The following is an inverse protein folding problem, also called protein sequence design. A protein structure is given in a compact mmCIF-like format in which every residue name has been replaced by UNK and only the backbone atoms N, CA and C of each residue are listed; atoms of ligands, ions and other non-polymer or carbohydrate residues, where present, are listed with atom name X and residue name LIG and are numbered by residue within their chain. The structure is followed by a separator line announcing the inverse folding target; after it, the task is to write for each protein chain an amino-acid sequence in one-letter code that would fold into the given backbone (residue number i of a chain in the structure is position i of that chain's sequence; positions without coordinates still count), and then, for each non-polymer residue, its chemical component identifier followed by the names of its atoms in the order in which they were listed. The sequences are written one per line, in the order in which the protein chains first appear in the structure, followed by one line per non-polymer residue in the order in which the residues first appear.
data_IF_618597811065
#
_entry.id   IF_618597811065
#
_cell.length_a   1.000
_cell.length_b   1.000
_cell.length_c   1.000
_cell.angle_alpha   90.00
_cell.angle_beta   90.00
_cell.angle_gamma   90.00
#
_symmetry.space_group_name_H-M   'P 1'
#
loop_
_entity.id
_entity.type
_entity.pdbx_description
1 polymer ?
#
# COMPACT_ATOMS: atom_id res chain seq x y z
N UNK A 1 0.64 -26.77 -7.76
CA UNK A 1 0.33 -27.23 -7.65
C UNK A 1 -0.11 -26.74 -6.54
N UNK A 2 -0.90 -26.95 -6.21
CA UNK A 2 -1.47 -27.06 -5.01
C UNK A 2 -1.39 -27.67 -4.64
N UNK A 3 -0.59 -27.58 -3.45
CA UNK A 3 -1.31 -28.33 -3.37
C UNK A 3 -1.36 -28.38 -1.55
N UNK A 4 -0.78 -28.74 -1.11
CA UNK A 4 -1.54 -29.63 -0.17
C UNK A 4 -1.70 -28.79 0.96
N UNK A 5 -2.93 -28.69 1.80
CA UNK A 5 -3.92 -28.01 2.50
C UNK A 5 -4.12 -26.77 2.25
N UNK A 6 -3.78 -26.59 0.90
CA UNK A 6 -4.16 -25.29 0.43
C UNK A 6 -5.77 -25.49 -0.37
N UNK A 7 -6.96 -24.61 -0.18
CA UNK A 7 -7.84 -24.64 -0.71
C UNK A 7 -7.72 -24.98 -2.27
N UNK A 8 -8.56 -25.47 -2.63
CA UNK A 8 -8.53 -25.04 -4.70
C UNK A 8 -8.66 -23.48 -4.73
N UNK A 9 -10.04 -22.70 -4.08
CA UNK A 9 -10.67 -21.85 -3.99
C UNK A 9 -9.94 -20.37 -3.99
N UNK A 10 -9.26 -20.68 -2.82
CA UNK A 10 -7.73 -20.29 -2.41
C UNK A 10 -7.33 -19.97 -3.14
N UNK A 11 -6.67 -20.72 -4.17
CA UNK A 11 -5.45 -21.06 -5.03
C UNK A 11 -5.88 -20.61 -6.24
N UNK A 12 -7.26 -20.80 -6.86
CA UNK A 12 -7.86 -20.42 -8.08
C UNK A 12 -8.12 -18.85 -8.20
N UNK A 13 -8.59 -18.19 -6.77
CA UNK A 13 -9.08 -16.91 -6.82
C UNK A 13 -7.97 -15.87 -6.59
N UNK A 14 -7.12 -15.05 -6.27
CA UNK A 14 -5.94 -14.00 -6.95
C UNK A 14 -4.81 -14.45 -6.11
N UNK A 15 -3.66 -13.69 -6.74
CA UNK A 15 -2.33 -13.66 -6.22
C UNK A 15 -2.22 -12.32 -5.62
N UNK A 16 -1.78 -12.07 -4.38
CA UNK A 16 -1.82 -10.44 -4.12
C UNK A 16 -0.27 -10.68 -4.39
N UNK A 17 0.15 -9.42 -4.86
CA UNK A 17 1.64 -8.85 -5.63
C UNK A 17 1.52 -7.20 -4.15
N UNK A 18 3.09 -6.93 -4.13
CA UNK A 18 3.36 -6.18 -3.40
C UNK A 18 4.86 -5.17 -4.22
N UNK A 19 4.24 -3.93 -5.03
CA UNK A 19 5.37 -3.42 -5.88
C UNK A 19 5.08 -1.82 -5.76
N UNK A 20 6.32 -1.47 -6.47
CA UNK A 20 6.11 -0.12 -6.46
C UNK A 20 4.99 0.24 -7.76
N UNK A 21 4.22 1.38 -7.65
CA UNK A 21 3.56 1.48 -8.83
C UNK A 21 4.19 2.21 -9.67
N UNK A 22 4.11 2.12 -10.90
CA UNK A 22 4.85 2.96 -11.99
C UNK A 22 4.00 3.10 -13.60
N UNK A 23 2.70 2.55 -13.31
CA UNK A 23 1.68 3.06 -14.78
C UNK A 23 1.02 3.73 -14.02
N UNK A 24 0.03 4.59 -14.60
CA UNK A 24 -1.09 4.93 -14.80
C UNK A 24 -2.03 4.33 -14.01
N UNK A 25 -3.12 3.63 -14.40
CA UNK A 25 -3.77 2.53 -13.94
C UNK A 25 -3.35 2.69 -12.47
N UNK A 26 -2.58 1.94 -12.03
CA UNK A 26 -1.67 1.78 -10.68
C UNK A 26 -2.17 3.04 -10.12
N UNK A 27 -1.45 3.74 -10.40
CA UNK A 27 -1.34 5.29 -9.49
C UNK A 27 -2.84 5.74 -9.24
N UNK A 28 -3.31 5.60 -9.85
CA UNK A 28 -4.55 5.96 -10.34
C UNK A 28 -5.81 5.65 -9.01
N UNK A 29 -5.27 4.23 -8.97
CA UNK A 29 -6.30 3.12 -7.94
C UNK A 29 -5.94 3.68 -6.93
N UNK A 30 -4.54 3.60 -6.75
CA UNK A 30 -3.78 3.62 -5.13
C UNK A 30 -4.28 5.42 -4.67
N UNK A 31 -4.86 6.10 -5.79
CA UNK A 31 -4.97 7.55 -5.04
C UNK A 31 -6.69 7.33 -4.59
N UNK A 32 -7.12 6.45 -5.36
CA UNK A 32 -8.71 6.57 -5.71
C UNK A 32 -8.79 5.75 -3.88
N UNK A 33 -8.14 4.79 -3.71
CA UNK A 33 -8.29 4.34 -2.45
C UNK A 33 -8.28 4.75 -1.36
N UNK A 34 -6.89 5.97 -1.74
CA UNK A 34 -6.50 6.83 -0.64
C UNK A 34 -7.70 7.71 -0.13
N UNK A 35 -8.22 8.27 -0.82
CA UNK A 35 -9.84 8.92 -0.80
C UNK A 35 -10.79 8.35 -0.49
N UNK A 36 -10.67 6.90 -0.70
CA UNK A 36 -11.78 6.16 -0.54
C UNK A 36 -11.37 5.99 1.18
N UNK A 37 -10.43 5.87 1.63
CA UNK A 37 -10.13 5.18 2.86
C UNK A 37 -9.54 7.21 4.08
N UNK A 38 -9.44 8.02 3.52
CA UNK A 38 -8.52 9.39 4.01
C UNK A 38 -10.07 10.25 4.05
N UNK A 39 -10.65 10.85 3.08
CA UNK A 39 -11.70 11.30 2.39
C UNK A 39 -12.88 10.82 3.08
N UNK A 40 -13.48 9.76 2.56
CA UNK A 40 -14.67 9.15 2.72
C UNK A 40 -14.88 8.33 3.99
N UNK A 41 -14.12 7.59 4.39
CA UNK A 41 -14.24 6.44 5.35
C UNK A 41 -14.02 7.52 6.76
N UNK A 42 -13.17 7.96 6.84
CA UNK A 42 -12.28 8.45 7.68
C UNK A 42 -12.90 10.09 8.43
N UNK A 43 -12.63 10.82 6.81
CA UNK A 43 -12.81 12.13 6.98
C UNK A 43 -11.84 13.23 7.32
N UNK A 44 -10.63 12.61 7.06
CA UNK A 44 -9.02 13.18 7.90
C UNK A 44 -9.42 14.89 6.97
N UNK A 45 -9.74 14.55 5.48
CA UNK A 45 -9.01 14.97 4.57
C UNK A 45 -10.61 15.51 3.84
N UNK A 46 -10.64 16.99 3.39
CA UNK A 46 -12.28 17.08 2.95
C UNK A 46 -12.59 16.45 1.46
N UNK A 47 -11.65 16.84 0.76
CA UNK A 47 -11.65 16.66 -0.77
C UNK A 47 -10.71 15.70 -1.55
N UNK A 48 -9.62 15.83 -0.73
CA UNK A 48 -8.67 14.79 -1.11
C UNK A 48 -7.46 14.83 -0.11
N UNK A 49 -6.67 13.37 -0.40
CA UNK A 49 -5.58 13.74 0.42
C UNK A 49 -4.35 13.47 -0.13
N UNK A 50 -4.55 14.30 -1.40
CA UNK A 50 -3.48 15.07 -1.72
C UNK A 50 -2.67 15.90 -1.06
N UNK A 51 -1.11 15.76 -1.60
CA UNK A 51 -0.28 17.42 -1.19
C UNK A 51 1.13 17.28 -1.90
N UNK A 52 2.02 18.52 -1.33
CA UNK A 52 2.91 18.65 -2.27
C UNK A 52 3.99 17.61 -2.24
N UNK A 53 4.09 16.30 -1.69
CA UNK A 53 4.97 15.33 -1.39
C UNK A 53 4.47 14.37 -2.52
N UNK A 54 3.22 14.25 -2.52
CA UNK A 54 2.95 13.31 -4.37
C UNK A 54 3.62 13.33 -5.43
N UNK A 55 4.07 14.91 -5.51
CA UNK A 55 4.79 15.36 -6.90
C UNK A 55 6.29 14.31 -7.10
N UNK A 56 7.19 14.05 -5.49
CA UNK A 56 8.13 13.12 -5.94
C UNK A 56 8.15 12.00 -5.20
N UNK A 57 6.69 11.55 -4.40
CA UNK A 57 7.10 10.59 -3.81
C UNK A 57 7.05 9.06 -4.41
N UNK A 58 7.39 7.62 -4.02
CA UNK A 58 6.97 6.61 -4.41
C UNK A 58 6.16 6.18 -4.23
N UNK A 59 5.14 5.34 -4.88
CA UNK A 59 4.10 4.75 -3.97
C UNK A 59 4.00 3.15 -4.58
N UNK A 60 3.97 2.61 -3.35
CA UNK A 60 3.97 1.02 -3.53
C UNK A 60 2.44 0.43 -3.44
N UNK A 61 2.11 -0.26 -4.40
CA UNK A 61 0.55 -1.06 -4.15
C UNK A 61 0.99 -2.35 -3.66
N UNK A 62 -0.31 -2.60 -2.97
CA UNK A 62 -0.80 -4.13 -2.69
C UNK A 62 -1.98 -4.33 -4.02
N UNK A 63 -1.24 -5.31 -4.94
CA UNK A 63 -2.63 -5.79 -5.82
C UNK A 63 -3.18 -7.36 -5.76
N UNK A 64 -4.29 -7.34 -6.36
CA UNK A 64 -4.86 -8.51 -6.35
C UNK A 64 -5.04 -8.58 -7.88
N UNK A 65 -5.06 -10.00 -8.31
CA UNK A 65 -5.24 -10.40 -10.07
C UNK A 65 -4.82 -12.43 -9.99
N UNK A 66 -5.12 -12.15 -11.26
CA UNK A 66 -4.71 -13.88 -11.28
C UNK A 66 -3.71 -13.91 -12.75
N UNK A 67 -3.05 -14.76 -12.58
CA UNK A 67 -2.11 -15.26 -13.81
C UNK A 67 -0.95 -13.48 -13.94
N UNK A 68 -0.87 -13.01 -13.12
CA UNK A 68 -0.10 -11.86 -13.03
C UNK A 68 -0.64 -10.83 -13.54
N UNK A 69 -1.94 -10.89 -13.81
CA UNK A 69 -2.73 -9.67 -14.29
C UNK A 69 -3.14 -8.84 -13.04
N UNK A 70 -3.15 -7.73 -12.83
CA UNK A 70 -3.68 -7.00 -11.41
C UNK A 70 -5.13 -6.92 -12.16
N UNK A 71 -6.20 -7.31 -10.67
CA UNK A 71 -7.35 -6.83 -11.09
C UNK A 71 -7.91 -5.47 -10.44
N UNK A 72 -7.43 -5.79 -9.03
CA UNK A 72 -7.59 -4.21 -8.36
C UNK A 72 -6.51 -3.65 -7.34
N UNK A 73 -6.29 -2.80 -7.06
CA UNK A 73 -5.39 -2.18 -5.60
C UNK A 73 -5.99 -2.57 -4.49
N UNK A 74 -5.56 -3.00 -3.39
CA UNK A 74 -6.00 -3.20 -2.36
C UNK A 74 -5.44 -2.83 -1.09
N UNK A 75 -4.41 -2.13 -1.45
CA UNK A 75 -3.48 -1.58 -0.41
C UNK A 75 -2.67 -0.14 -1.00
N UNK A 76 -2.22 0.23 -0.21
CA UNK A 76 -1.13 1.06 -0.84
C UNK A 76 -0.20 1.86 0.54
N UNK A 77 0.81 2.31 -0.03
CA UNK A 77 1.83 3.56 1.03
C UNK A 77 2.56 4.28 0.06
N UNK A 78 3.07 5.19 1.07
CA UNK A 78 3.44 6.39 -0.21
C UNK A 78 5.03 6.36 0.92
N UNK A 79 5.97 6.53 0.25
CA UNK A 79 7.14 6.87 0.56
C UNK A 79 8.11 8.27 0.38
N UNK A 80 8.60 8.77 0.82
CA UNK A 80 9.25 10.33 -0.04
C UNK A 80 10.73 10.55 1.03
N UNK A 81 11.86 10.93 0.12
CA UNK A 81 12.87 11.29 1.32
C UNK A 81 12.66 12.58 1.78
N UNK A 82 12.38 12.98 3.14
CA UNK A 82 12.39 13.99 4.02
C UNK A 82 13.50 15.13 3.94
N UNK A 83 14.59 14.08 4.44
CA UNK A 83 15.88 14.51 4.62
C UNK A 83 16.88 13.91 3.73
N UNK A 84 18.16 14.29 3.66
CA UNK A 84 18.94 13.50 2.95
C UNK A 84 18.97 12.12 3.94
N UNK A 85 18.88 11.18 3.62
CA UNK A 85 19.24 9.56 4.28
C UNK A 85 17.55 9.60 5.28
N UNK A 86 16.88 10.17 5.47
CA UNK A 86 15.79 10.02 6.35
C UNK A 86 14.39 10.13 5.66
N UNK A 87 13.78 9.07 5.43
CA UNK A 87 12.80 8.67 4.54
C UNK A 87 11.38 8.38 5.48
N UNK A 88 10.17 8.96 4.98
CA UNK A 88 9.23 8.98 5.62
C UNK A 88 7.67 7.83 4.98
N UNK A 89 7.39 6.90 5.28
CA UNK A 89 6.47 6.10 4.70
C UNK A 89 5.18 7.10 5.29
N UNK A 90 3.86 6.97 4.76
CA UNK A 90 2.53 7.67 4.76
C UNK A 90 1.29 7.33 3.99
N UNK A 91 0.55 7.47 4.38
CA UNK A 91 -0.97 7.35 3.53
C UNK A 91 -1.27 5.92 3.47
N UNK A 92 -0.73 5.02 4.12
CA UNK A 92 -0.99 3.60 4.38
C UNK A 92 -2.54 3.62 4.36
N UNK A 93 -2.96 2.44 3.55
CA UNK A 93 -4.63 2.81 3.23
C UNK A 93 -4.69 1.22 2.83
N UNK A 94 -6.00 0.26 3.89
CA UNK A 94 -6.01 -0.87 2.85
C UNK A 94 -7.54 -0.45 2.86
N UNK A 95 -8.03 -1.48 1.50
CA UNK A 95 -8.96 -1.45 1.07
C UNK A 95 -9.97 -2.33 2.29
N UNK A 96 -11.15 -1.71 2.53
CA UNK A 96 -12.38 -2.21 4.05
C UNK A 96 -12.20 -3.62 3.80
N UNK A 97 -12.77 -4.27 2.64
CA UNK A 97 -12.76 -5.85 2.42
C UNK A 97 -11.71 -6.37 2.70
N UNK A 98 -10.58 -5.71 2.74
CA UNK A 98 -9.05 -6.33 3.10
C UNK A 98 -8.38 -6.92 3.97
N UNK A 99 -9.24 -5.84 4.93
CA UNK A 99 -8.62 -5.22 6.71
C UNK A 99 -8.29 -6.87 7.25
N UNK A 100 -9.20 -7.89 6.69
CA UNK A 100 -9.01 -9.14 7.89
C UNK A 100 -8.03 -10.20 7.25
N UNK A 101 -7.54 -9.56 5.89
CA UNK A 101 -5.99 -9.96 5.59
C UNK A 101 -5.05 -10.08 6.46
N UNK A 102 -4.39 -10.97 6.74
CA UNK A 102 -3.42 -10.41 8.11
C UNK A 102 -2.37 -10.23 7.87
N UNK A 103 -1.84 -9.66 7.81
CA UNK A 103 -0.23 -9.05 7.59
C UNK A 103 -0.24 -8.23 6.35
N UNK A 104 -1.30 -7.92 5.74
CA UNK A 104 -1.14 -6.88 4.69
C UNK A 104 -0.81 -5.38 4.56
N UNK A 105 -0.97 -5.12 5.73
CA UNK A 105 -0.52 -3.70 6.10
C UNK A 105 0.79 -3.65 6.68
N UNK A 106 1.15 -5.16 7.43
CA UNK A 106 2.80 -5.05 7.91
C UNK A 106 3.96 -5.39 6.28
N UNK A 107 2.85 -6.06 5.40
CA UNK A 107 3.94 -6.29 4.39
C UNK A 107 4.26 -5.22 3.58
N UNK A 108 2.67 -4.49 3.55
CA UNK A 108 3.18 -3.10 2.77
C UNK A 108 4.58 -2.01 3.45
N UNK A 109 3.89 -1.76 5.06
CA UNK A 109 5.78 -1.31 5.56
C UNK A 109 6.62 -2.14 5.29
N UNK A 110 7.14 -3.18 5.53
CA UNK A 110 7.97 -3.97 5.65
C UNK A 110 8.22 -3.67 3.68
N UNK A 111 7.83 -3.45 2.88
CA UNK A 111 8.53 -3.43 1.53
C UNK A 111 8.87 -1.63 0.88
N UNK A 112 8.23 -1.20 1.91
CA UNK A 112 7.95 0.45 1.89
C UNK A 112 9.83 0.55 2.69
N UNK A 113 9.65 -0.19 3.68
CA UNK A 113 11.21 -0.24 4.72
C UNK A 113 12.56 -0.29 3.21
N UNK A 114 12.46 -1.62 2.80
CA UNK A 114 12.89 -2.34 1.73
C UNK A 114 13.47 -1.21 0.42
N UNK A 115 11.92 -0.48 -0.36
CA UNK A 115 12.33 0.02 -0.46
C UNK A 115 13.57 1.21 -0.63
N UNK A 116 12.89 2.15 0.61
CA UNK A 116 13.64 3.03 0.90
C UNK A 116 14.91 2.40 0.95
N UNK A 117 15.57 1.49 1.60
CA UNK A 117 17.10 0.99 2.17
C UNK A 117 17.52 1.10 0.36
N UNK A 118 16.91 0.34 -0.51
CA UNK A 118 17.63 0.63 -2.08
C UNK A 118 17.84 1.69 -2.84
N UNK A 119 16.96 2.83 -1.64
CA UNK A 119 17.47 4.33 -2.28
C UNK A 119 18.15 4.86 -1.55
N UNK A 120 19.18 4.70 -0.54
CA UNK A 120 19.73 5.12 0.25
C UNK A 120 19.66 5.61 1.68
N UNK A 121 18.49 4.66 2.28
CA UNK A 121 17.34 5.27 3.48
C UNK A 121 18.48 4.85 5.00
N UNK A 122 18.84 5.91 5.21
CA UNK A 122 19.69 5.51 6.87
C UNK A 122 18.50 5.48 8.19
N UNK A 123 17.45 6.24 7.94
CA UNK A 123 16.90 6.34 8.99
C UNK A 123 14.96 6.46 8.02
N UNK A 124 14.47 5.85 8.99
CA UNK A 124 13.00 5.30 8.21
C UNK A 124 12.05 5.27 9.38
N UNK A 125 11.17 6.52 8.98
CA UNK A 125 9.45 7.06 9.82
C UNK A 125 8.63 6.32 9.28
N UNK A 126 7.44 6.02 10.03
CA UNK A 126 6.20 5.83 9.46
C UNK A 126 5.22 6.87 10.41
N UNK A 127 4.48 7.14 9.11
CA UNK A 127 3.04 7.94 10.00
C UNK A 127 1.88 7.32 9.99
N UNK A 128 1.70 6.58 10.93
CA UNK A 128 0.42 5.52 10.96
C UNK A 128 -0.80 5.96 11.74
N UNK A 129 -2.19 6.26 10.90
CA UNK A 129 -3.31 6.79 11.23
C UNK A 129 -3.76 5.54 12.54
N UNK A 130 -4.05 6.34 13.88
CA UNK A 130 -4.23 5.45 14.54
C UNK A 130 -5.46 4.02 14.38
N UNK A 131 -6.24 4.45 13.40
CA UNK A 131 -6.98 3.59 12.82
C UNK A 131 -5.91 2.26 12.36
N UNK A 132 -5.20 2.51 11.95
CA UNK A 132 -4.38 1.54 11.33
C UNK A 132 -3.43 0.61 12.19
N UNK A 133 -3.01 1.16 13.22
CA UNK A 133 -1.97 0.41 14.19
C UNK A 133 -2.50 -1.17 13.98
N UNK A 134 -3.57 -1.60 14.29
CA UNK A 134 -4.11 -2.80 13.91
C UNK A 134 -3.45 -3.46 13.12
N UNK A 135 -3.10 -3.36 12.14
CA UNK A 135 -2.75 -3.66 11.11
C UNK A 135 -1.28 -4.38 10.57
N UNK A 136 -0.52 -4.49 11.85
CA UNK A 136 0.58 -4.29 11.85
C UNK A 136 0.79 -5.51 12.52
#
# INVERSE_FOLDING_TARGET
MFTTGMNIDEFSHSECHIQLALDDWTLREAQKLRNDVFVVEQGIFQTSDHDVFDNSAHTLVATIGMLGIPDAVVGTVRIHEQAPGMWLGSRLAVAKAYRSVKGLGKALITMAVSSAQAKGCNAFYANVQLQNVGLF
#
